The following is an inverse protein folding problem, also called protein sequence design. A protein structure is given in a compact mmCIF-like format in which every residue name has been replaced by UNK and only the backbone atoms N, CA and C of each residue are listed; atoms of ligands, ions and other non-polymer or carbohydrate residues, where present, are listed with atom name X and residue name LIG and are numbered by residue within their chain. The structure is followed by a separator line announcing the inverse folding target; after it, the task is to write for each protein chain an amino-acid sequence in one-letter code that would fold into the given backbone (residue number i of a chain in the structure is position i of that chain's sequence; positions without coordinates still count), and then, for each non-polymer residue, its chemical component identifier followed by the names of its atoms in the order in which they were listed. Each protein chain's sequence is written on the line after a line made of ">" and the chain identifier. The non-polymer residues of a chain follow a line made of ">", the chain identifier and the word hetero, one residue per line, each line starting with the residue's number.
data_IF_968640979914
#
_entry.id   IF_968640979914
#
_cell.length_a   1.000
_cell.length_b   1.000
_cell.length_c   1.000
_cell.angle_alpha   90.00
_cell.angle_beta   90.00
_cell.angle_gamma   90.00
#
_symmetry.space_group_name_H-M   'P 1'
#
loop_
_entity.id
_entity.type
_entity.pdbx_description
1 polymer ?
#
# COMPACT_ATOMS: atom_id res chain seq x y z
N UNK A 1 -9.77 18.80 -0.96
CA UNK A 1 -8.26 18.71 -1.21
C UNK A 1 -8.29 18.13 -2.92
N UNK A 2 -7.34 17.70 -3.27
CA UNK A 2 -6.99 17.12 -4.72
C UNK A 2 -6.87 15.44 -3.89
N UNK A 3 -7.48 14.89 -5.08
CA UNK A 3 -7.52 13.35 -4.85
C UNK A 3 -7.06 12.80 -6.16
N UNK A 4 -6.41 12.00 -6.23
CA UNK A 4 -5.81 11.03 -7.60
C UNK A 4 -5.66 9.65 -7.33
N UNK A 5 -5.55 8.76 -8.28
CA UNK A 5 -5.87 7.19 -7.97
C UNK A 5 -4.15 7.07 -8.14
N UNK A 6 -3.77 5.84 -7.31
CA UNK A 6 -2.75 5.55 -7.72
C UNK A 6 -2.32 3.58 -8.00
N UNK A 7 -2.05 3.29 -9.15
CA UNK A 7 -2.49 2.25 -9.35
C UNK A 7 -1.06 1.49 -9.78
N UNK A 8 -0.59 0.25 -10.32
CA UNK A 8 0.21 -0.73 -10.18
C UNK A 8 -0.25 -2.16 -10.78
N UNK A 9 0.52 -2.90 -11.91
CA UNK A 9 0.13 -4.20 -12.05
C UNK A 9 1.29 -4.60 -12.49
N UNK A 10 1.03 -6.21 -12.22
CA UNK A 10 2.58 -6.64 -12.56
C UNK A 10 1.91 -8.48 -13.37
N UNK A 11 2.72 -9.10 -14.13
CA UNK A 11 2.99 -10.39 -14.59
C UNK A 11 3.24 -11.23 -13.45
N UNK A 12 2.41 -12.02 -13.30
CA UNK A 12 2.89 -13.61 -12.08
C UNK A 12 3.52 -14.19 -13.11
N UNK A 13 4.32 -15.10 -12.35
CA UNK A 13 5.15 -16.37 -12.52
C UNK A 13 4.81 -17.44 -11.64
N UNK A 14 3.80 -17.45 -10.80
CA UNK A 14 3.49 -18.30 -9.58
C UNK A 14 3.06 -17.52 -8.68
N UNK A 15 4.19 -16.20 -8.64
CA UNK A 15 3.63 -15.48 -7.05
C UNK A 15 3.50 -14.04 -7.68
N UNK A 16 2.98 -13.48 -7.16
CA UNK A 16 2.71 -11.70 -7.50
C UNK A 16 3.43 -11.02 -6.18
N UNK A 17 4.32 -10.03 -6.88
CA UNK A 17 4.87 -9.21 -5.70
C UNK A 17 4.97 -7.80 -6.28
N UNK A 18 4.22 -7.01 -5.08
CA UNK A 18 4.32 -5.54 -5.90
C UNK A 18 5.37 -4.87 -4.70
N UNK A 19 5.70 -3.37 -4.84
CA UNK A 19 6.35 -2.74 -4.02
C UNK A 19 5.63 -1.37 -4.34
N UNK A 20 5.06 -1.07 -3.07
CA UNK A 20 4.24 0.07 -2.45
C UNK A 20 4.67 1.10 -2.03
N UNK A 21 4.68 2.51 -2.30
CA UNK A 21 5.21 3.38 -1.62
C UNK A 21 5.06 4.44 -0.50
N UNK A 22 3.29 3.83 -0.43
CA UNK A 22 2.71 4.58 0.79
C UNK A 22 1.78 3.82 1.67
N UNK A 23 2.09 4.92 2.93
CA UNK A 23 1.20 3.96 4.12
C UNK A 23 -0.08 4.01 4.01
N UNK A 24 -1.06 3.20 4.21
CA UNK A 24 -2.33 3.50 4.43
C UNK A 24 -2.66 3.21 5.81
N UNK A 25 -2.02 3.53 6.51
CA UNK A 25 -2.15 3.96 8.02
C UNK A 25 -1.55 4.38 8.38
N UNK A 26 -1.42 5.27 9.77
CA UNK A 26 -0.74 6.48 10.21
C UNK A 26 -1.49 8.04 9.76
N UNK A 27 -0.89 9.19 10.26
CA UNK A 27 0.86 8.42 10.18
C UNK A 27 1.05 8.24 11.88
N UNK A 28 2.43 8.09 12.28
CA UNK A 28 2.85 7.46 13.60
C UNK A 28 3.40 8.64 14.39
N UNK A 29 3.06 9.11 15.45
CA UNK A 29 3.62 10.49 16.13
C UNK A 29 5.05 10.43 16.36
N UNK A 30 5.61 11.95 15.57
CA UNK A 30 7.37 11.19 15.61
C UNK A 30 7.68 10.95 14.18
N UNK A 31 7.25 10.62 13.48
CA UNK A 31 7.48 9.98 12.17
C UNK A 31 7.72 10.76 11.36
N UNK A 32 7.03 10.16 9.64
CA UNK A 32 6.93 11.39 8.77
C UNK A 32 6.03 12.31 8.57
N UNK A 33 5.20 12.32 9.29
CA UNK A 33 3.89 13.09 9.64
C UNK A 33 3.32 13.62 7.93
N UNK A 34 2.83 12.87 7.43
CA UNK A 34 2.53 13.42 5.94
C UNK A 34 1.15 13.93 5.81
N UNK A 35 1.84 15.52 5.04
CA UNK A 35 -0.01 16.28 4.96
C UNK A 35 -0.89 15.57 3.88
N UNK A 36 -0.42 14.30 3.03
CA UNK A 36 -0.72 13.97 2.18
C UNK A 36 -0.93 12.40 2.50
N UNK A 37 -2.14 11.69 2.57
CA UNK A 37 -2.25 10.38 2.86
C UNK A 37 -3.18 9.57 2.45
N UNK A 38 -2.84 8.05 1.38
CA UNK A 38 -4.04 7.39 1.00
C UNK A 38 -5.20 7.88 1.76
N UNK A 39 -6.57 7.33 1.31
CA UNK A 39 -7.89 8.06 1.76
C UNK A 39 -8.49 6.27 2.40
N UNK A 40 -7.60 5.19 2.18
CA UNK A 40 -7.79 4.02 2.15
C UNK A 40 -6.96 3.34 2.23
N UNK A 41 -7.26 1.88 2.07
CA UNK A 41 -6.42 0.61 1.68
C UNK A 41 -5.96 0.25 0.28
N UNK A 42 -4.69 -0.44 -0.03
CA UNK A 42 -4.78 -0.57 -1.35
C UNK A 42 -5.90 -1.79 -1.34
N UNK A 43 -6.01 -2.00 -2.69
CA UNK A 43 -7.58 -2.71 -3.39
C UNK A 43 -6.44 -3.29 -4.27
N UNK A 44 -5.93 -4.61 -3.70
CA UNK A 44 -5.14 -5.88 -4.31
C UNK A 44 -6.42 -6.62 -5.53
N UNK A 45 -6.44 -6.80 -6.65
CA UNK A 45 -7.08 -7.35 -7.50
C UNK A 45 -6.55 -8.51 -8.21
N UNK A 46 -6.87 -10.30 -7.68
CA UNK A 46 -6.10 -11.22 -8.33
C UNK A 46 -6.96 -12.17 -8.88
N UNK A 47 -7.39 -12.52 -10.43
CA UNK A 47 -8.11 -13.00 -10.66
C UNK A 47 -9.50 -12.67 -10.33
N UNK A 48 -9.93 -11.49 -10.45
CA UNK A 48 -11.33 -10.89 -10.17
C UNK A 48 -11.45 -10.89 -8.80
N UNK A 49 -10.68 -11.69 -7.91
CA UNK A 49 -10.95 -11.05 -6.02
C UNK A 49 -10.32 -10.45 -5.81
N UNK A 50 -11.00 -9.09 -5.06
CA UNK A 50 -10.12 -8.16 -4.32
C UNK A 50 -10.01 -8.34 -2.57
N UNK A 51 -8.82 -7.99 -2.42
CA UNK A 51 -8.79 -7.93 -0.99
C UNK A 51 -8.32 -6.15 -0.77
N UNK A 52 -8.50 -6.22 0.61
CA UNK A 52 -8.04 -4.94 1.20
C UNK A 52 -6.67 -4.87 1.48
N UNK A 53 -5.65 -4.36 1.54
CA UNK A 53 -4.26 -4.58 1.97
C UNK A 53 -3.89 -3.48 2.58
N UNK A 54 -3.32 -3.80 3.78
CA UNK A 54 -3.12 -2.13 4.60
C UNK A 54 -1.36 -2.51 5.25
N UNK A 55 -1.15 -1.25 4.96
CA UNK A 55 0.24 -0.59 5.31
C UNK A 55 0.52 0.01 5.90
N UNK A 56 1.45 -0.47 6.98
CA UNK A 56 1.79 0.69 8.02
C UNK A 56 2.71 1.77 8.02
N UNK A 57 3.22 2.85 8.18
CA UNK A 57 4.37 3.68 8.31
C UNK A 57 5.67 2.82 8.29
N UNK A 58 6.08 2.02 9.29
CA UNK A 58 6.89 1.18 9.82
C UNK A 58 7.19 -0.11 8.79
N UNK A 59 6.15 -0.24 7.90
CA UNK A 59 6.46 -1.12 7.09
C UNK A 59 7.20 -0.61 5.78
N UNK A 60 6.70 0.62 5.49
CA UNK A 60 7.62 1.57 4.46
C UNK A 60 8.51 1.63 4.57
N UNK A 61 9.00 2.31 6.00
CA UNK A 61 10.37 2.98 6.49
C UNK A 61 11.32 1.70 6.77
N UNK A 62 10.93 0.91 7.06
CA UNK A 62 12.00 -0.74 7.61
C UNK A 62 11.56 -1.48 5.76
N UNK A 63 11.10 -1.13 5.29
CA UNK A 63 10.96 -2.14 4.07
C UNK A 63 10.76 -3.64 3.73
N UNK A 64 9.64 -3.60 4.76
CA UNK A 64 8.91 -5.08 5.12
C UNK A 64 8.19 -5.68 4.03
N UNK A 65 8.14 -7.15 4.33
CA UNK A 65 7.06 -7.53 3.11
C UNK A 65 6.06 -8.42 3.79
N UNK A 66 4.90 -8.21 3.79
CA UNK A 66 3.55 -8.36 3.85
C UNK A 66 2.61 -9.67 2.76
N UNK A 67 2.49 -10.41 3.19
CA UNK A 67 1.65 -11.69 2.84
C UNK A 67 0.58 -11.45 3.03
N UNK A 68 -0.66 -11.88 1.98
CA UNK A 68 -1.87 -11.57 1.58
C UNK A 68 -2.44 -12.81 1.29
#
# INVERSE_FOLDING_TARGET
>A
GREFMYTQSTMSDGTYKFTVPYSTEGPIEGSTQFDTMPVGPYKLTIDGVTKDVHVSEDAILNGEVIEV
#
